data_IF_472296494290
#
_entry.id   IF_472296494290
#
_cell.length_a   1.000
_cell.length_b   1.000
_cell.length_c   1.000
_cell.angle_alpha   90.00
_cell.angle_beta   90.00
_cell.angle_gamma   90.00
#
_symmetry.space_group_name_H-M   'P 1'
#
loop_
_entity.id
_entity.type
_entity.pdbx_description
1 polymer ?
#
# COMPACT_ATOMS: atom_id res chain seq x y z
N UNK A 1 7.56 1.70 12.10
CA UNK A 1 8.43 0.50 12.60
C UNK A 1 8.12 -0.84 12.04
N UNK A 2 7.32 -1.75 11.59
CA UNK A 2 7.12 -2.89 10.98
C UNK A 2 7.97 -2.84 9.50
N UNK A 3 7.61 -1.45 8.66
CA UNK A 3 8.58 -1.06 7.30
C UNK A 3 9.38 -1.01 7.73
N UNK A 4 10.16 -0.71 8.68
CA UNK A 4 11.77 -0.34 8.80
C UNK A 4 12.67 -1.78 8.93
N UNK A 5 11.21 -2.55 10.04
CA UNK A 5 12.16 -3.92 10.34
C UNK A 5 12.13 -4.54 9.01
N UNK A 6 11.22 -4.87 8.33
CA UNK A 6 10.62 -5.66 6.93
C UNK A 6 12.18 -5.43 5.80
N UNK A 7 12.51 -3.45 5.82
CA UNK A 7 13.39 -3.56 4.82
C UNK A 7 14.47 -3.84 4.96
N UNK A 8 15.12 -4.12 6.51
CA UNK A 8 16.36 -4.31 6.84
C UNK A 8 15.89 -5.55 7.12
N UNK A 9 15.12 -7.07 7.31
CA UNK A 9 15.12 -7.78 7.37
C UNK A 9 14.70 -8.68 6.28
N UNK A 10 14.83 -8.11 5.03
CA UNK A 10 14.06 -8.80 3.60
C UNK A 10 14.69 -9.74 3.19
N UNK A 11 16.28 -9.77 3.28
CA UNK A 11 16.84 -11.07 3.17
C UNK A 11 16.69 -12.39 3.65
N UNK A 12 16.41 -12.42 5.11
CA UNK A 12 16.25 -13.38 5.46
C UNK A 12 15.32 -13.83 5.98
N UNK A 13 13.40 -12.41 5.08
CA UNK A 13 12.52 -13.21 5.23
C UNK A 13 11.97 -14.06 3.71
N UNK A 14 13.13 -13.21 2.96
CA UNK A 14 12.42 -14.23 1.68
C UNK A 14 13.20 -15.67 1.40
N UNK A 15 14.11 -15.55 2.31
CA UNK A 15 14.94 -17.47 2.69
C UNK A 15 13.78 -17.77 3.21
N UNK A 16 13.20 -17.57 4.06
CA UNK A 16 12.25 -18.16 4.88
C UNK A 16 10.72 -18.15 4.49
N UNK A 17 10.43 -17.26 3.45
CA UNK A 17 9.59 -17.79 2.29
C UNK A 17 10.05 -18.77 0.95
N UNK A 18 11.01 -19.16 1.01
CA UNK A 18 11.83 -20.61 -0.03
C UNK A 18 12.05 -20.06 -0.93
N UNK A 19 12.63 -18.42 -1.24
CA UNK A 19 13.29 -17.65 -2.55
C UNK A 19 14.41 -18.88 -2.91
N UNK A 20 14.49 -19.35 -4.15
CA UNK A 20 15.43 -19.77 -4.46
C UNK A 20 16.77 -18.92 -4.39
N UNK A 21 18.34 -19.33 -4.56
CA UNK A 21 19.50 -18.62 -4.24
C UNK A 21 19.72 -17.50 -5.41
N UNK A 22 19.34 -18.13 -6.45
CA UNK A 22 19.69 -17.65 -7.97
C UNK A 22 18.51 -16.17 -8.18
N UNK A 23 17.15 -16.01 -7.71
CA UNK A 23 16.44 -15.45 -7.90
C UNK A 23 16.39 -14.33 -6.52
N UNK A 24 17.21 -14.60 -5.45
CA UNK A 24 17.34 -13.77 -4.35
C UNK A 24 17.56 -12.65 -4.39
N UNK A 25 18.63 -11.94 -5.36
CA UNK A 25 18.81 -10.40 -5.00
C UNK A 25 18.14 -9.65 -5.91
N UNK A 26 17.31 -10.09 -6.92
CA UNK A 26 16.34 -9.21 -7.55
C UNK A 26 14.91 -9.45 -6.85
N UNK A 27 14.56 -10.60 -5.93
CA UNK A 27 13.58 -10.29 -4.79
C UNK A 27 13.72 -9.58 -3.94
N UNK A 28 14.98 -8.92 -3.33
CA UNK A 28 15.23 -8.23 -2.40
C UNK A 28 14.96 -6.90 -2.81
N UNK A 29 15.47 -6.61 -3.66
CA UNK A 29 15.52 -5.35 -4.11
C UNK A 29 14.19 -4.81 -4.88
N UNK A 30 13.58 -5.85 -5.16
CA UNK A 30 11.81 -5.51 -5.32
C UNK A 30 10.84 -5.86 -4.28
N UNK A 31 11.50 -6.08 -2.87
CA UNK A 31 10.57 -5.84 -2.00
C UNK A 31 10.97 -4.83 -1.20
N UNK A 32 12.13 -4.28 -1.53
CA UNK A 32 12.45 -2.66 -0.59
C UNK A 32 11.69 -2.18 -1.35
N UNK A 33 11.21 -1.82 -2.65
CA UNK A 33 10.68 -1.02 -2.99
C UNK A 33 9.55 -0.95 -3.10
N UNK A 34 8.82 -2.28 -2.66
CA UNK A 34 7.28 -1.96 -2.65
C UNK A 34 7.04 -2.53 -1.06
N UNK A 35 7.79 -2.39 -0.30
CA UNK A 35 8.09 -1.81 1.03
C UNK A 35 7.68 -0.25 1.61
N UNK A 36 8.70 0.47 0.86
CA UNK A 36 8.63 1.66 0.83
C UNK A 36 7.41 2.46 0.28
N UNK A 37 6.58 1.41 -0.99
CA UNK A 37 5.24 1.70 -1.63
C UNK A 37 4.32 1.60 -0.14
N UNK A 38 4.40 0.36 -0.04
CA UNK A 38 3.32 0.04 1.03
C UNK A 38 3.28 1.04 2.36
N UNK A 39 4.11 1.84 2.78
CA UNK A 39 4.45 2.78 3.55
C UNK A 39 3.33 3.96 3.32
N UNK A 40 4.26 4.38 2.34
CA UNK A 40 3.29 5.75 1.15
C UNK A 40 1.56 5.60 1.11
N UNK A 41 1.23 3.70 0.46
CA UNK A 41 0.00 3.37 0.35
C UNK A 41 -0.62 3.79 1.74
N UNK A 42 -0.04 3.02 3.10
CA UNK A 42 -0.73 3.44 4.63
C UNK A 42 -1.27 4.56 4.65
N UNK A 43 -0.25 5.90 4.32
CA UNK A 43 -0.72 6.48 4.75
C UNK A 43 -2.25 7.62 3.91
N UNK A 44 -1.99 7.10 2.96
CA UNK A 44 -3.39 7.66 1.86
C UNK A 44 -4.25 7.00 1.92
N UNK A 45 -4.30 5.18 2.27
CA UNK A 45 -5.08 4.65 2.92
C UNK A 45 -5.78 5.29 4.14
N UNK A 46 -4.98 5.91 5.21
CA UNK A 46 -5.64 6.72 6.49
C UNK A 46 -6.50 7.82 5.79
N UNK A 47 -6.09 8.37 4.53
CA UNK A 47 -6.23 10.00 4.56
C UNK A 47 -8.21 9.46 3.63
N UNK A 48 -7.87 8.49 2.81
CA UNK A 48 -8.97 7.81 1.97
C UNK A 48 -10.37 7.56 2.66
N UNK A 49 -9.74 6.92 4.74
CA UNK A 49 -10.98 6.50 5.40
C UNK A 49 -10.98 7.29 5.95
N UNK A 50 -10.70 8.60 6.77
CA UNK A 50 -11.35 9.85 6.84
C UNK A 50 -11.96 10.62 6.07
N UNK A 51 -11.66 10.61 4.83
CA UNK A 51 -12.69 11.36 4.07
C UNK A 51 -13.57 10.47 3.64
N UNK A 52 -13.53 9.13 3.64
CA UNK A 52 -14.80 8.32 3.03
C UNK A 52 -15.95 8.44 4.79
N UNK A 53 -15.48 8.17 5.90
CA UNK A 53 -16.17 8.79 7.19
C UNK A 53 -16.70 10.25 7.32
N UNK A 54 -16.24 11.21 6.23
CA UNK A 54 -16.38 12.42 6.60
C UNK A 54 -18.12 12.54 5.16
N UNK A 55 -17.71 11.12 4.58
CA UNK A 55 -19.08 11.19 3.52
C UNK A 55 -18.66 11.90 2.02
N UNK A 56 -17.09 12.14 1.89
CA UNK A 56 -16.87 12.68 0.80
C UNK A 56 -16.03 11.68 -0.15
N UNK A 57 -16.81 10.69 -0.08
CA UNK A 57 -16.05 9.04 -1.02
C UNK A 57 -15.95 9.80 -2.51
N UNK A 58 -16.11 11.29 -3.24
CA UNK A 58 -16.06 11.39 -4.33
C UNK A 58 -14.15 11.66 -4.20
N UNK A 59 -13.37 11.85 -3.19
CA UNK A 59 -11.71 12.17 -2.91
C UNK A 59 -11.31 10.83 -3.29
N UNK A 60 -12.00 9.75 -2.18
CA UNK A 60 -11.41 8.56 -1.90
C UNK A 60 -11.00 8.09 -3.68
N UNK A 61 -12.48 8.46 -4.14
CA UNK A 61 -12.23 7.54 -5.62
C UNK A 61 -11.17 8.08 -6.55
N UNK A 62 -11.15 9.59 -6.59
CA UNK A 62 -10.54 10.02 -7.39
C UNK A 62 -8.72 9.40 -7.13
N UNK A 63 -8.41 9.78 -5.69
CA UNK A 63 -6.70 9.51 -5.34
C UNK A 63 -6.55 7.65 -5.88
N UNK A 64 -7.88 6.76 -5.93
CA UNK A 64 -7.75 5.68 -5.95
C UNK A 64 -7.68 5.06 -7.13
N UNK A 65 -8.59 6.31 -8.25
CA UNK A 65 -8.36 6.07 -9.43
C UNK A 65 -7.41 6.42 -10.16
N UNK A 66 -6.57 7.91 -9.57
CA UNK A 66 -5.69 8.16 -10.10
C UNK A 66 -4.22 7.15 -10.00
N UNK A 67 -4.20 6.72 -8.46
CA UNK A 67 -2.88 5.82 -7.85
C UNK A 67 -3.38 4.40 -9.34
N UNK A 68 -4.23 4.10 -9.98
CA UNK A 68 -4.30 2.90 -10.65
C UNK A 68 -3.80 3.51 -11.76
N UNK A 69 -4.35 4.71 -12.15
CA UNK A 69 -4.17 4.63 -14.26
C UNK A 69 -2.79 5.28 -14.45
N UNK A 70 -2.13 5.51 -12.96
CA UNK A 70 -0.55 6.11 -13.08
C UNK A 70 -0.05 4.82 -13.25
N UNK A 71 -0.29 3.68 -12.62
CA UNK A 71 0.43 2.72 -12.20
C UNK A 71 0.26 1.56 -13.27
N UNK A 72 -0.81 1.94 -13.87
CA UNK A 72 -1.54 1.40 -15.30
C UNK A 72 -0.37 1.92 -16.41
N UNK A 73 -0.23 3.04 -16.65
CA UNK A 73 0.42 3.40 -17.47
C UNK A 73 1.65 3.63 -17.97
N UNK A 74 2.36 3.67 -16.18
CA UNK A 74 3.91 3.23 -15.89
C UNK A 74 4.28 1.39 -16.32
N UNK A 75 3.24 0.67 -15.36
CA UNK A 75 3.31 -0.76 -15.99
C UNK A 75 3.53 -0.79 -17.37
N UNK A 76 3.07 -0.35 -18.47
CA UNK A 76 3.34 -0.37 -19.86
C UNK A 76 4.02 0.06 -20.03
N UNK A 77 4.82 1.24 -19.66
CA UNK A 77 6.18 1.74 -20.21
C UNK A 77 7.10 0.73 -19.72
N UNK A 78 7.57 0.83 -18.04
CA UNK A 78 8.65 0.22 -17.73
C UNK A 78 8.72 -0.90 -17.72
N UNK A 79 8.01 -2.37 -17.49
CA UNK A 79 7.71 -3.64 -18.00
C UNK A 79 8.22 -3.96 -19.44
N UNK A 80 7.48 -3.45 -20.45
CA UNK A 80 7.97 -3.93 -21.79
C UNK A 80 9.01 -3.04 -22.41
N UNK A 81 9.77 -1.89 -21.69
CA UNK A 81 10.99 -0.83 -22.39
C UNK A 81 10.10 0.05 -23.55
N UNK A 82 9.25 0.32 -23.62
CA UNK A 82 8.57 0.97 -24.43
C UNK A 82 8.83 2.70 -24.47
N UNK A 83 8.50 3.10 -25.58
CA UNK A 83 8.90 4.61 -26.04
C UNK A 83 10.52 4.96 -25.13
N UNK A 84 11.73 4.20 -25.22
CA UNK A 84 12.85 4.49 -25.22
C UNK A 84 13.24 4.30 -23.64
N UNK A 85 12.17 3.99 -23.18
CA UNK A 85 12.63 3.71 -21.38
C UNK A 85 12.90 2.01 -21.60
N UNK A 86 14.19 1.84 -20.54
CA UNK A 86 14.56 -0.01 -20.44
C UNK A 86 13.75 -0.35 -20.33
N UNK A 87 13.77 -1.59 -20.63
CA UNK A 87 12.77 -2.92 -20.23
C UNK A 87 12.98 -3.34 -18.57
N UNK A 88 12.63 -2.23 -17.60
CA UNK A 88 13.34 -3.33 -15.97
C UNK A 88 12.14 -4.54 -15.40
N UNK A 89 11.28 -5.02 -16.48
CA UNK A 89 10.48 -6.34 -15.87
C UNK A 89 10.20 -5.87 -14.51
N UNK A 90 10.53 -6.66 -13.59
CA UNK A 90 9.81 -6.80 -12.43
C UNK A 90 10.18 -5.94 -11.42
N UNK A 91 11.47 -5.40 -11.45
CA UNK A 91 11.97 -4.06 -11.21
C UNK A 91 10.64 -2.80 -11.46
N UNK A 92 11.08 -2.48 -12.66
CA UNK A 92 9.53 -1.51 -13.65
C UNK A 92 8.04 -1.80 -12.71
N UNK A 93 7.14 -2.77 -12.85
CA UNK A 93 6.21 -3.16 -12.20
C UNK A 93 6.55 -2.69 -10.50
N UNK A 94 7.51 -2.62 -10.06
CA UNK A 94 7.97 -2.11 -8.78
C UNK A 94 7.59 -0.86 -8.36
N UNK A 95 8.46 0.00 -9.27
CA UNK A 95 8.46 1.46 -9.32
C UNK A 95 6.94 1.84 -9.71
N UNK A 96 6.55 1.64 -10.74
CA UNK A 96 5.04 1.47 -11.17
C UNK A 96 4.13 1.91 -10.28
N UNK A 97 4.01 0.75 -9.38
CA UNK A 97 3.41 0.64 -7.95
C UNK A 97 3.85 1.84 -6.88
N UNK A 98 5.19 2.22 -6.84
CA UNK A 98 5.48 3.03 -5.75
C UNK A 98 5.31 4.63 -6.49
N UNK A 99 5.22 4.71 -8.10
CA UNK A 99 4.95 6.26 -8.20
C UNK A 99 3.39 5.81 -8.71
N UNK A 100 2.71 4.63 -8.49
CA UNK A 100 1.17 5.13 -8.20
C UNK A 100 0.56 5.39 -7.31
N UNK A 101 1.46 5.03 -6.20
CA UNK A 101 0.85 4.98 -4.54
C UNK A 101 1.57 6.57 -4.46
N UNK A 102 2.61 6.95 -4.94
CA UNK A 102 3.06 8.43 -4.50
C UNK A 102 1.66 9.40 -5.12
N UNK A 103 1.36 9.30 -6.05
CA UNK A 103 -0.05 10.10 -7.49
C UNK A 103 -1.28 10.19 -6.44
N UNK A 104 -1.72 9.17 -5.69
CA UNK A 104 -2.88 9.08 -5.08
C UNK A 104 -2.62 9.45 -3.71
N UNK A 105 -1.75 9.47 -3.18
CA UNK A 105 -1.63 10.17 -1.82
C UNK A 105 -1.23 11.30 -2.47
N UNK A 106 -0.91 12.25 -2.81
CA UNK A 106 -0.98 13.73 -3.36
C UNK A 106 -2.44 13.91 -3.73
N UNK A 107 -3.07 13.13 -4.16
CA UNK A 107 -4.34 13.66 -4.45
C UNK A 107 -5.10 14.03 -3.57
N UNK A 108 -5.15 12.73 -2.45
CA UNK A 108 -5.95 13.01 -0.82
C UNK A 108 -5.14 14.01 0.01
N UNK A 109 -3.54 14.03 0.09
CA UNK A 109 -2.97 14.54 0.99
C UNK A 109 -3.81 16.66 0.43
N UNK A 110 -3.98 16.50 -0.70
CA UNK A 110 -3.96 17.90 -1.95
C UNK A 110 -5.67 18.57 -1.12
N UNK A 111 -6.30 17.73 -1.40
CA UNK A 111 -7.83 17.12 -0.84
C UNK A 111 -8.22 18.09 0.85
N UNK A 112 -7.04 17.77 1.35
CA UNK A 112 -6.85 18.22 2.56
C UNK A 112 -6.40 19.61 2.76
N UNK A 113 -6.35 20.07 2.06
CA UNK A 113 -5.84 21.77 1.56
C UNK A 113 -7.03 22.35 0.92
N UNK A 114 -8.11 21.96 0.34
CA UNK A 114 -9.09 22.47 -0.35
C UNK A 114 -9.81 22.97 0.94
N UNK A 115 -10.30 24.35 0.37
CA UNK A 115 -10.67 25.55 1.15
C UNK A 115 -12.46 25.06 2.03
N UNK A 116 -12.86 24.42 0.60
CA UNK A 116 -14.55 23.97 0.43
C UNK A 116 -14.48 22.08 0.72
N UNK A 117 -13.24 21.38 1.80
CA UNK A 117 -13.46 20.55 1.79
C UNK A 117 -14.02 19.76 3.38
N UNK A 118 -14.63 18.97 3.52
CA UNK A 118 -15.46 18.19 4.34
C UNK A 118 -14.24 17.96 5.56
N UNK A 119 -13.13 17.73 5.39
CA UNK A 119 -12.49 17.45 6.60
C UNK A 119 -11.20 18.95 6.40
N UNK A 120 -11.15 19.45 7.32
CA UNK A 120 -9.41 20.09 7.34
C UNK A 120 -8.51 20.12 7.75
N UNK A 121 -7.26 20.20 7.92
CA UNK A 121 -6.17 19.85 8.43
C UNK A 121 -6.20 20.60 9.48
N UNK A 122 -6.23 20.85 10.61
CA UNK A 122 -5.92 21.82 11.95
C UNK A 122 -4.65 21.15 12.41
N UNK A 123 -3.52 21.70 12.22
CA UNK A 123 -1.90 21.64 12.41
C UNK A 123 -1.93 21.65 14.42
N UNK A 124 -2.69 22.71 14.66
CA UNK A 124 -2.99 22.79 16.25
C UNK A 124 -3.67 21.87 17.19
N UNK A 125 -4.18 21.22 16.12
CA UNK A 125 -5.27 20.17 17.07
C UNK A 125 -4.63 18.72 16.55
N UNK A 126 -3.44 18.68 15.95
CA UNK A 126 -2.95 17.35 15.75
C UNK A 126 -2.75 16.54 16.84
N UNK A 127 -1.38 17.26 17.51
CA UNK A 127 -1.13 16.59 18.93
C UNK A 127 -2.20 17.03 19.84
N UNK A 128 -3.63 17.09 19.84
CA UNK A 128 -4.55 16.75 21.41
C UNK A 128 -5.22 15.51 21.22
N UNK A 129 -4.34 14.57 22.20
CA UNK A 129 -4.72 13.36 22.46
C UNK A 129 -5.75 13.08 23.23
N UNK A 130 -6.95 12.16 22.56
CA UNK A 130 -8.40 12.29 23.09
C UNK A 130 -8.24 10.55 23.24
N UNK A 131 -8.25 10.53 24.72
CA UNK A 131 -8.16 9.14 25.05
C UNK A 131 -9.54 7.99 24.76
N UNK A 132 -10.74 9.22 24.49
CA UNK A 132 -12.26 8.34 24.06
C UNK A 132 -11.83 8.47 22.76
N UNK A 133 -11.98 9.36 22.17
CA UNK A 133 -11.32 8.66 20.32
C UNK A 133 -10.38 7.22 20.04
N UNK A 134 -9.28 7.10 21.06
CA UNK A 134 -8.47 6.39 20.96
C UNK A 134 -8.84 5.05 21.46
N UNK A 135 -9.93 4.79 22.15
CA UNK A 135 -10.25 3.92 22.59
C UNK A 135 -11.52 3.42 21.82
N UNK A 136 -12.03 4.12 21.13
CA UNK A 136 -13.60 4.02 19.97
C UNK A 136 -12.28 3.27 19.00
N UNK A 137 -11.39 3.75 18.20
CA UNK A 137 -10.29 3.76 17.38
C UNK A 137 -10.19 2.05 17.45
N UNK A 138 -9.77 1.93 18.65
CA UNK A 138 -8.94 0.39 18.77
C UNK A 138 -9.92 -0.51 19.32
N UNK A 139 -11.10 -0.38 19.55
CA UNK A 139 -12.07 -1.46 19.46
C UNK A 139 -12.80 -1.61 18.24
N UNK A 140 -12.81 -0.45 16.98
CA UNK A 140 -13.02 -0.98 15.51
C UNK A 140 -11.63 -1.27 14.74
N UNK A 141 -10.78 -0.94 15.11
CA UNK A 141 -9.67 -1.20 14.26
C UNK A 141 -9.46 -2.77 14.75
N UNK A 142 -9.24 -3.35 15.77
CA UNK A 142 -9.22 -4.74 16.41
C UNK A 142 -10.44 -5.64 16.03
N UNK A 143 -11.57 -5.15 15.44
CA UNK A 143 -12.41 -6.00 14.88
C UNK A 143 -12.32 -6.53 13.55
N UNK A 144 -11.98 -5.31 12.88
CA UNK A 144 -10.70 -5.28 11.50
C UNK A 144 -10.15 -5.98 11.19
N UNK A 145 -8.84 -5.81 11.99
CA UNK A 145 -7.94 -6.34 12.21
C UNK A 145 -8.14 -8.06 12.29
N UNK A 146 -8.96 -8.48 12.79
CA UNK A 146 -9.22 -10.10 13.40
C UNK A 146 -9.72 -10.91 12.15
N UNK A 147 -11.07 -9.76 11.25
CA UNK A 147 -11.74 -9.75 9.92
C UNK A 147 -10.96 -10.19 9.14
N UNK A 148 -9.71 -9.57 8.99
CA UNK A 148 -8.27 -9.80 7.82
C UNK A 148 -7.39 -10.89 8.25
N UNK A 149 -7.01 -11.15 9.32
CA UNK A 149 -6.57 -12.14 9.08
C UNK A 149 -6.98 -13.76 8.95
N UNK A 150 -8.34 -13.70 9.55
CA UNK A 150 -9.57 -14.42 9.17
C UNK A 150 -9.22 -15.09 7.63
N UNK A 151 -9.66 -14.04 6.55
CA UNK A 151 -9.45 -13.68 5.85
C UNK A 151 -8.33 -14.19 4.64
N UNK A 152 -7.11 -13.07 5.39
CA UNK A 152 -5.73 -13.93 4.86
C UNK A 152 -5.27 -15.20 5.25
N UNK A 153 -5.98 -16.16 6.26
CA UNK A 153 -5.26 -17.62 6.45
C UNK A 153 -6.59 -17.87 5.54
N UNK A 154 -7.76 -17.98 5.51
CA UNK A 154 -8.41 -18.75 4.47
C UNK A 154 -7.70 -18.49 3.53
N UNK A 155 -7.20 -17.61 2.51
CA UNK A 155 -6.68 -17.27 1.51
C UNK A 155 -5.08 -18.26 1.53
N UNK A 156 -4.61 -18.02 2.34
CA UNK A 156 -3.28 -18.66 2.11
C UNK A 156 -3.44 -20.27 2.11
N UNK A 157 -4.67 -21.35 2.89
CA UNK A 157 -5.00 -22.10 2.90
C UNK A 157 -5.35 -22.71 1.73
N UNK A 158 -6.45 -21.93 1.45
CA UNK A 158 -7.02 -21.76 -0.66
C UNK A 158 -5.91 -22.31 -1.33
N UNK A 159 -4.75 -21.16 -1.33
CA UNK A 159 -3.98 -21.43 -2.24
C UNK A 159 -2.49 -22.71 -2.02
N UNK A 160 -2.75 -23.05 -0.80
CA UNK A 160 -1.78 -24.29 -0.39
C UNK A 160 -2.86 -25.94 -1.05
N UNK A 161 -3.89 -25.71 -0.88
CA UNK A 161 -4.76 -26.83 -1.13
C UNK A 161 -4.65 -26.65 -2.96
N UNK A 162 -4.72 -25.78 -3.51
CA UNK A 162 -4.52 -25.92 -4.91
C UNK A 162 -2.77 -26.17 -5.29
N UNK A 163 -2.22 -25.45 -4.77
CA UNK A 163 -0.82 -25.84 -5.18
C UNK A 163 -0.75 -27.32 -5.08
N UNK A 164 -0.86 -28.14 -3.76
CA UNK A 164 -1.35 -29.70 -3.78
C UNK A 164 -1.87 -30.46 -4.54
N UNK A 165 -3.03 -29.52 -5.43
CA UNK A 165 -3.39 -30.45 -6.07
C UNK A 165 -2.71 -30.05 -7.67
N UNK A 166 -2.34 -29.57 -7.80
CA UNK A 166 -1.85 -29.06 -9.35
C UNK A 166 -0.15 -29.81 -9.44
N UNK A 167 0.01 -30.56 -8.85
CA UNK A 167 1.07 -31.80 -8.76
C UNK A 167 1.15 -33.35 -9.03
#
# INVERSE_FOLDING_TARGET
MIYGVSYFCAEPLLVFAGAEAEVLPYSVEYFRIVMLGLCIYSFGLCINAAQRGSSNTRVAFTSSATLNIVNVILNYLLIGGKFGFPALGTKGAAIATLCGNIAGLLVAVVSLFKKNGYLRFDVRRFFVRDNTILGSVWKVSSGAAAEQLVIRIGFFTFAKIIAGLGT
#
